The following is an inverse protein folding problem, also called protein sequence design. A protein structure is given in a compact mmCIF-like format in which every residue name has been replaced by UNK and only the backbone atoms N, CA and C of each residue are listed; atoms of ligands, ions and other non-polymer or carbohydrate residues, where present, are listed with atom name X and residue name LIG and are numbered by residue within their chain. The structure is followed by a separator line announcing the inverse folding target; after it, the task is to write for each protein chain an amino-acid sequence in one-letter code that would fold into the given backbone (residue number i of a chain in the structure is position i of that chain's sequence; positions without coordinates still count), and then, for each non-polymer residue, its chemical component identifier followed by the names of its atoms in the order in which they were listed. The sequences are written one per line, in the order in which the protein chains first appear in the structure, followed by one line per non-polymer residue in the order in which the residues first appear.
data_IF_355278081485
#
_entry.id   IF_355278081485
#
_cell.length_a   1.000
_cell.length_b   1.000
_cell.length_c   1.000
_cell.angle_alpha   90.00
_cell.angle_beta   90.00
_cell.angle_gamma   90.00
#
_symmetry.space_group_name_H-M   'P 1'
#
loop_
_entity.id
_entity.type
_entity.pdbx_description
1 polymer ?
#
# COMPACT_ATOMS: atom_id res chain seq x y z
N UNK A 1 8.21 -7.40 -10.94
CA UNK A 1 7.58 -6.57 -11.54
C UNK A 1 8.36 -4.82 -11.49
N UNK A 2 9.33 -4.48 -12.05
CA UNK A 2 9.55 -3.44 -10.87
C UNK A 2 8.52 -1.95 -11.97
N UNK A 3 7.70 -1.50 -10.51
CA UNK A 3 6.75 -0.60 -10.88
C UNK A 3 7.98 0.72 -9.72
N UNK A 4 8.29 1.13 -10.81
CA UNK A 4 9.44 2.64 -10.75
C UNK A 4 8.19 3.68 -10.22
N UNK A 5 8.80 4.54 -9.40
CA UNK A 5 8.40 5.86 -8.76
C UNK A 5 8.77 6.19 -9.94
N UNK A 6 8.21 7.04 -11.03
CA UNK A 6 8.43 7.95 -11.92
C UNK A 6 8.47 9.25 -11.55
N UNK A 7 9.63 10.31 -11.47
CA UNK A 7 9.51 11.34 -11.47
C UNK A 7 8.84 12.25 -12.69
N UNK A 8 8.00 13.34 -12.72
CA UNK A 8 7.13 14.06 -13.81
C UNK A 8 7.86 14.13 -14.88
N UNK A 9 9.24 14.24 -15.26
CA UNK A 9 10.67 14.95 -16.03
C UNK A 9 10.90 13.99 -16.88
N UNK A 10 10.61 12.27 -16.72
CA UNK A 10 11.39 11.52 -17.29
C UNK A 10 10.45 11.14 -18.55
N UNK A 11 8.91 11.48 -18.20
CA UNK A 11 7.92 10.92 -19.47
C UNK A 11 7.85 11.31 -21.48
N UNK A 12 9.23 12.48 -21.30
CA UNK A 12 9.65 13.00 -22.64
C UNK A 12 10.10 12.50 -23.58
N UNK A 13 11.06 11.62 -23.25
CA UNK A 13 12.22 10.98 -23.80
C UNK A 13 12.09 10.03 -24.70
N UNK A 14 11.48 9.12 -23.64
CA UNK A 14 11.60 7.45 -23.93
C UNK A 14 10.34 7.36 -25.29
N UNK A 15 9.99 8.06 -26.00
CA UNK A 15 9.16 7.38 -27.02
C UNK A 15 9.03 7.27 -28.44
N UNK A 16 10.42 7.30 -28.47
CA UNK A 16 11.06 7.45 -30.11
C UNK A 16 11.98 6.04 -30.31
N UNK A 17 12.39 5.39 -29.58
CA UNK A 17 12.78 4.38 -29.44
C UNK A 17 12.83 3.13 -29.57
N UNK A 18 11.35 2.76 -29.19
CA UNK A 18 10.80 1.53 -28.70
C UNK A 18 10.12 0.75 -30.12
N UNK A 19 10.09 1.58 -31.23
CA UNK A 19 8.91 1.70 -32.42
C UNK A 19 9.64 0.76 -33.55
N UNK A 20 11.10 0.55 -33.46
CA UNK A 20 12.45 0.28 -34.44
C UNK A 20 12.58 -1.68 -34.38
N UNK A 21 12.40 -2.05 -33.62
CA UNK A 21 12.61 -4.11 -33.14
C UNK A 21 11.59 -4.94 -32.27
N UNK A 22 10.56 -4.96 -33.23
CA UNK A 22 9.99 -6.49 -32.61
C UNK A 22 9.17 -7.23 -34.41
N UNK A 23 9.99 -7.79 -35.02
CA UNK A 23 9.94 -8.43 -36.03
C UNK A 23 10.62 -10.02 -36.43
N UNK A 24 10.72 -10.62 -36.19
CA UNK A 24 10.61 -12.40 -36.32
C UNK A 24 10.37 -13.51 -35.84
N UNK A 25 9.55 -14.52 -36.13
CA UNK A 25 9.78 -15.78 -35.64
C UNK A 25 9.28 -17.01 -37.11
N UNK A 26 10.61 -18.36 -36.85
CA UNK A 26 9.55 -19.39 -37.29
C UNK A 26 9.77 -20.66 -36.16
N UNK A 27 8.90 -21.58 -36.96
CA UNK A 27 8.10 -22.68 -36.01
C UNK A 27 9.40 -24.16 -36.63
N UNK A 28 9.48 -25.13 -36.33
CA UNK A 28 9.04 -26.18 -36.42
C UNK A 28 8.98 -27.64 -36.24
N UNK A 29 8.42 -28.73 -36.64
CA UNK A 29 8.07 -30.30 -35.75
C UNK A 29 8.31 -31.24 -37.04
N UNK A 30 8.47 -32.20 -37.15
CA UNK A 30 8.03 -33.28 -35.79
C UNK A 30 9.35 -34.19 -35.72
N UNK A 31 9.18 -35.72 -36.06
CA UNK A 31 9.25 -37.13 -34.98
C UNK A 31 10.55 -37.52 -35.34
N UNK A 32 10.82 -38.44 -34.41
CA UNK A 32 11.34 -40.08 -34.61
C UNK A 32 13.04 -40.26 -34.00
N UNK A 33 12.91 -40.85 -32.48
CA UNK A 33 13.74 -40.56 -31.81
C UNK A 33 13.59 -41.84 -31.10
N UNK A 34 13.31 -43.15 -31.09
CA UNK A 34 12.92 -44.16 -30.73
C UNK A 34 14.34 -44.98 -30.15
N UNK A 35 15.65 -44.96 -31.26
CA UNK A 35 17.15 -45.76 -30.83
C UNK A 35 17.21 -44.76 -29.99
N UNK A 36 17.78 -43.36 -30.06
CA UNK A 36 18.49 -42.75 -29.08
C UNK A 36 17.57 -42.68 -27.91
N UNK A 37 17.02 -43.17 -27.51
CA UNK A 37 16.54 -43.38 -26.13
C UNK A 37 17.00 -44.54 -25.32
N UNK A 38 16.64 -45.55 -26.38
CA UNK A 38 18.03 -46.66 -25.45
C UNK A 38 19.24 -46.66 -25.23
N UNK A 39 20.15 -45.90 -26.11
CA UNK A 39 21.36 -45.19 -26.32
C UNK A 39 21.61 -44.33 -24.83
N UNK A 40 20.66 -43.86 -24.99
CA UNK A 40 20.57 -42.91 -23.84
C UNK A 40 20.60 -43.52 -22.01
N UNK A 41 19.28 -44.26 -22.00
CA UNK A 41 19.31 -45.15 -21.05
C UNK A 41 20.42 -46.23 -20.64
N UNK A 42 21.04 -46.43 -21.57
CA UNK A 42 22.15 -47.46 -21.28
C UNK A 42 23.98 -46.73 -20.95
N UNK A 43 23.89 -45.46 -21.44
CA UNK A 43 24.75 -44.17 -21.18
C UNK A 43 24.19 -44.34 -19.49
N UNK A 44 23.11 -43.81 -18.90
CA UNK A 44 22.26 -43.71 -17.93
C UNK A 44 22.88 -44.48 -17.14
N UNK A 45 22.73 -45.65 -17.18
CA UNK A 45 22.88 -46.69 -16.52
C UNK A 45 24.20 -47.06 -15.92
N UNK A 46 25.27 -47.29 -17.14
CA UNK A 46 26.64 -47.04 -17.01
C UNK A 46 26.78 -46.13 -16.24
N UNK A 47 26.46 -45.12 -16.49
CA UNK A 47 26.93 -43.69 -15.28
C UNK A 47 26.43 -43.87 -14.22
N UNK A 48 25.56 -44.52 -13.82
CA UNK A 48 24.87 -44.95 -12.54
C UNK A 48 25.77 -46.07 -12.45
N UNK A 49 26.42 -46.93 -13.01
CA UNK A 49 26.76 -48.44 -12.44
C UNK A 49 28.32 -48.05 -11.56
N UNK A 50 28.58 -47.15 -12.17
CA UNK A 50 30.54 -46.35 -12.27
C UNK A 50 30.13 -45.19 -10.74
N UNK A 51 29.06 -44.84 -10.11
CA UNK A 51 29.05 -44.53 -8.99
C UNK A 51 28.58 -45.43 -7.92
N UNK A 52 29.87 -46.01 -7.89
CA UNK A 52 30.20 -47.56 -6.90
C UNK A 52 29.88 -47.20 -5.25
N UNK A 53 29.30 -47.70 -4.71
CA UNK A 53 28.46 -47.49 -3.47
C UNK A 53 29.40 -47.32 -2.20
N UNK A 54 29.79 -46.22 -1.61
CA UNK A 54 30.81 -45.27 -0.58
C UNK A 54 29.92 -45.62 0.18
N UNK A 55 30.38 -46.31 1.25
CA UNK A 55 29.54 -46.42 3.00
C UNK A 55 29.73 -45.26 3.26
N UNK A 56 28.15 -44.39 3.75
CA UNK A 56 28.25 -43.65 4.01
C UNK A 56 28.64 -43.41 5.46
N UNK A 57 29.91 -43.57 6.08
CA UNK A 57 30.11 -42.83 7.43
C UNK A 57 29.56 -42.19 8.10
N UNK A 58 28.84 -42.17 8.70
CA UNK A 58 27.76 -41.15 9.51
C UNK A 58 28.40 -40.37 10.31
N UNK A 59 28.93 -39.37 9.94
CA UNK A 59 29.61 -38.23 10.80
C UNK A 59 28.55 -37.75 11.38
N UNK A 60 29.13 -37.70 13.03
CA UNK A 60 27.92 -37.36 13.64
C UNK A 60 27.47 -36.09 13.50
N UNK A 61 26.43 -35.66 13.25
CA UNK A 61 25.72 -34.81 12.49
C UNK A 61 25.84 -33.41 13.79
N UNK A 62 26.89 -32.56 13.79
CA UNK A 62 27.29 -31.49 14.14
C UNK A 62 26.30 -30.29 14.14
N UNK A 63 24.88 -29.84 14.91
CA UNK A 63 24.24 -28.70 14.41
C UNK A 63 24.01 -28.33 13.58
N UNK A 64 22.81 -28.93 12.99
CA UNK A 64 21.34 -28.26 12.17
C UNK A 64 21.17 -26.63 12.69
N UNK A 65 21.60 -25.21 11.44
CA UNK A 65 20.75 -24.44 12.07
C UNK A 65 19.30 -24.34 12.62
N UNK A 66 18.72 -23.84 13.53
CA UNK A 66 17.76 -24.10 14.21
C UNK A 66 16.30 -24.21 13.34
N UNK A 67 15.51 -25.27 12.94
CA UNK A 67 14.19 -25.11 12.48
C UNK A 67 13.91 -23.99 12.63
N UNK A 68 13.36 -23.22 11.81
CA UNK A 68 13.30 -21.88 11.90
C UNK A 68 11.49 -21.79 13.03
N UNK A 69 11.65 -21.16 14.01
CA UNK A 69 10.24 -21.76 15.11
C UNK A 69 9.73 -21.07 14.40
N UNK A 70 8.47 -21.58 13.71
CA UNK A 70 7.14 -21.44 12.88
C UNK A 70 6.76 -20.26 13.84
N UNK A 71 6.64 -18.45 14.08
CA UNK A 71 6.16 -17.95 14.80
C UNK A 71 4.86 -17.47 14.04
N UNK A 72 3.80 -17.25 15.31
CA UNK A 72 2.43 -17.08 15.02
C UNK A 72 2.28 -15.46 15.97
N UNK A 73 2.74 -14.69 15.83
CA UNK A 73 2.19 -13.43 16.74
C UNK A 73 0.75 -13.73 16.89
N UNK A 74 0.31 -12.63 18.06
CA UNK A 74 -1.24 -12.08 18.39
C UNK A 74 -1.44 -11.53 17.13
N UNK A 75 -2.15 -11.23 16.29
CA UNK A 75 -3.07 -10.11 15.20
C UNK A 75 -2.81 -9.27 16.51
N UNK A 76 -2.13 -7.74 15.80
CA UNK A 76 -2.60 -6.45 16.57
C UNK A 76 -3.29 -5.81 15.96
N UNK A 77 -4.71 -5.46 16.77
CA UNK A 77 -5.16 -4.02 16.42
C UNK A 77 -5.04 -3.19 16.09
N UNK A 78 -5.46 -2.10 15.34
CA UNK A 78 -4.84 -0.69 15.03
C UNK A 78 -4.92 0.28 16.57
N UNK A 79 -6.00 -0.46 17.52
CA UNK A 79 -5.82 0.62 18.57
C UNK A 79 -4.68 0.31 19.09
N UNK A 80 -4.13 -0.92 19.53
CA UNK A 80 -3.18 -1.44 20.37
C UNK A 80 -2.35 -0.83 19.59
N UNK A 81 -1.63 -0.77 18.28
CA UNK A 81 -0.62 -0.29 17.66
C UNK A 81 -0.97 1.47 17.70
N UNK A 82 -1.85 2.02 17.65
CA UNK A 82 -2.18 3.46 17.61
C UNK A 82 -1.60 4.09 19.20
N UNK A 83 -1.64 3.09 20.19
CA UNK A 83 -1.79 3.41 21.17
C UNK A 83 -0.07 3.47 21.98
N UNK A 84 0.68 2.23 20.98
CA UNK A 84 2.12 1.64 21.44
C UNK A 84 2.85 2.74 20.66
N UNK A 85 2.30 3.21 19.52
CA UNK A 85 3.31 4.10 18.86
C UNK A 85 2.98 5.57 19.09
N UNK A 86 1.97 6.15 19.14
CA UNK A 86 1.64 7.37 19.86
C UNK A 86 2.24 7.96 21.15
N UNK A 87 2.35 6.79 21.93
CA UNK A 87 3.40 6.84 23.41
C UNK A 87 4.52 6.81 22.98
N UNK A 88 5.05 6.08 22.19
CA UNK A 88 6.47 6.46 21.76
C UNK A 88 6.89 7.50 21.19
N UNK A 89 5.81 8.18 20.60
CA UNK A 89 6.25 9.47 19.60
C UNK A 89 6.63 10.89 19.95
N UNK A 90 7.78 11.06 20.81
CA UNK A 90 7.76 12.63 21.01
C UNK A 90 8.02 13.37 19.87
N UNK A 91 6.69 14.52 19.75
CA UNK A 91 6.41 15.30 18.99
C UNK A 91 7.50 16.15 18.77
N UNK A 92 8.37 17.08 19.60
CA UNK A 92 9.63 17.98 20.19
C UNK A 92 10.56 17.48 19.23
N UNK A 93 10.87 16.10 19.16
CA UNK A 93 11.75 16.25 18.05
C UNK A 93 11.79 16.22 16.90
N UNK A 94 10.08 16.66 16.35
CA UNK A 94 9.84 16.73 14.90
C UNK A 94 9.26 17.61 14.46
N UNK A 95 9.27 18.84 15.93
CA UNK A 95 8.52 20.15 15.82
C UNK A 95 9.26 21.06 14.84
N UNK A 96 10.50 21.24 14.12
CA UNK A 96 11.15 21.69 13.37
C UNK A 96 10.70 20.97 12.11
N UNK A 97 10.87 20.27 11.52
CA UNK A 97 10.33 19.40 10.60
C UNK A 97 8.97 19.60 10.17
N UNK A 98 8.07 19.77 11.04
CA UNK A 98 6.66 19.38 10.93
C UNK A 98 6.29 20.95 10.22
N UNK A 99 5.47 20.46 8.96
CA UNK A 99 4.89 21.15 7.83
C UNK A 99 3.31 21.28 8.34
N UNK A 100 3.02 21.88 8.68
CA UNK A 100 1.32 21.66 9.15
C UNK A 100 0.49 22.67 8.32
N UNK A 101 0.86 23.47 7.51
CA UNK A 101 0.30 24.73 6.92
C UNK A 101 0.59 24.77 5.40
N UNK A 102 -0.11 25.20 4.29
CA UNK A 102 0.21 25.25 3.29
C UNK A 102 0.65 27.45 3.31
N UNK A 103 1.53 27.62 2.60
CA UNK A 103 2.07 28.85 3.07
C UNK A 103 1.38 29.74 1.77
N UNK A 104 0.44 30.91 2.02
CA UNK A 104 -0.43 31.44 1.37
C UNK A 104 0.11 32.53 1.15
N UNK A 105 0.73 33.39 -0.09
CA UNK A 105 1.21 34.91 -0.17
C UNK A 105 -0.26 35.61 -1.25
N UNK A 106 -0.02 36.87 -1.05
CA UNK A 106 -0.86 37.54 -2.04
C UNK A 106 -1.76 37.62 -2.31
N UNK A 107 -2.60 37.48 -3.24
CA UNK A 107 -4.34 38.09 -3.45
C UNK A 107 -4.72 36.09 -3.19
N UNK A 108 -3.98 35.16 -2.68
CA UNK A 108 -4.37 33.83 -2.61
C UNK A 108 -4.69 34.17 -0.93
N UNK A 109 -3.65 35.08 -0.38
CA UNK A 109 -3.79 34.89 1.29
C UNK A 109 -5.01 35.41 1.77
N UNK A 110 -5.20 36.96 1.16
CA UNK A 110 -6.98 37.90 1.12
C UNK A 110 -7.61 36.75 0.96
N UNK A 111 -7.61 36.30 -0.35
CA UNK A 111 -9.34 35.01 -0.75
C UNK A 111 -9.26 34.19 0.53
N UNK A 112 -8.32 33.54 0.74
CA UNK A 112 -8.15 32.57 1.96
C UNK A 112 -8.89 32.97 3.31
N UNK A 113 -8.29 34.50 3.74
CA UNK A 113 -9.18 35.16 4.68
C UNK A 113 -10.22 35.34 5.06
N UNK A 114 -10.84 35.54 3.75
CA UNK A 114 -12.54 36.01 3.48
C UNK A 114 -13.02 34.70 3.38
N UNK A 115 -12.55 33.38 2.24
CA UNK A 115 -13.63 32.52 2.33
C UNK A 115 -12.84 31.27 2.07
N UNK A 116 -11.61 31.08 2.76
CA UNK A 116 -11.12 29.64 2.99
C UNK A 116 -11.84 29.03 4.14
N UNK A 117 -11.73 28.15 4.40
CA UNK A 117 -11.76 26.82 5.14
C UNK A 117 -11.65 27.76 6.92
N UNK A 118 -12.47 27.15 7.83
CA UNK A 118 -12.23 27.53 9.25
C UNK A 118 -10.98 27.02 9.51
N UNK A 119 -10.61 27.80 10.38
CA UNK A 119 -8.80 27.51 11.42
C UNK A 119 -9.35 25.99 12.04
N UNK A 120 -8.46 24.94 12.58
CA UNK A 120 -8.60 23.94 13.21
C UNK A 120 -8.29 24.84 14.42
N UNK A 121 -9.67 24.02 15.34
CA UNK A 121 -9.73 24.21 16.91
C UNK A 121 -7.85 24.25 17.85
N UNK A 122 -7.73 25.42 18.78
CA UNK A 122 -6.64 25.38 19.35
C UNK A 122 -6.03 24.01 19.72
N UNK A 123 -7.37 22.93 20.75
CA UNK A 123 -7.32 21.68 21.40
C UNK A 123 -7.43 20.71 20.50
N UNK A 124 -6.82 20.92 19.17
CA UNK A 124 -6.75 19.73 17.99
C UNK A 124 -5.11 19.96 17.63
N UNK A 125 -4.56 20.99 17.66
CA UNK A 125 -3.31 21.60 17.61
C UNK A 125 -2.04 20.56 17.68
N UNK A 126 -1.72 19.67 18.77
CA UNK A 126 -1.09 19.22 19.19
C UNK A 126 -1.03 17.49 18.60
N UNK A 127 -2.85 17.47 18.17
CA UNK A 127 -3.22 15.79 17.30
C UNK A 127 -2.91 15.82 16.51
N UNK A 128 -2.92 16.87 15.56
CA UNK A 128 -3.00 17.90 14.27
C UNK A 128 -1.20 17.79 14.15
N UNK A 129 -0.39 18.31 14.63
CA UNK A 129 1.00 18.41 14.46
C UNK A 129 1.66 16.90 15.34
N UNK A 130 0.96 16.07 15.67
CA UNK A 130 1.11 14.53 15.99
C UNK A 130 0.96 13.39 15.01
N UNK A 131 -0.20 13.56 14.22
CA UNK A 131 -0.10 13.44 12.61
C UNK A 131 0.72 13.37 11.66
N UNK A 132 1.46 14.88 11.58
CA UNK A 132 2.69 15.05 10.97
C UNK A 132 4.04 14.45 10.88
N UNK A 133 4.24 14.59 12.77
CA UNK A 133 5.30 13.76 13.38
C UNK A 133 5.56 12.88 12.74
N UNK A 134 3.87 11.26 12.96
CA UNK A 134 4.08 10.24 12.67
C UNK A 134 4.38 9.70 11.05
N UNK A 135 3.86 11.01 10.79
CA UNK A 135 4.49 10.96 9.19
C UNK A 135 6.09 11.12 9.05
N UNK A 136 6.50 11.17 9.85
CA UNK A 136 8.24 11.62 9.98
C UNK A 136 8.48 10.51 10.31
N UNK A 137 8.51 9.85 11.56
CA UNK A 137 8.77 8.86 11.82
C UNK A 137 9.55 7.44 11.05
N UNK A 138 10.19 7.22 10.83
CA UNK A 138 10.41 6.36 9.42
C UNK A 138 10.69 4.55 9.97
N UNK A 139 10.23 3.95 9.47
CA UNK A 139 10.76 2.54 10.03
C UNK A 139 11.60 1.63 10.45
N UNK A 140 11.77 1.82 12.08
CA UNK A 140 12.51 0.98 12.49
C UNK A 140 12.49 -0.31 12.83
N UNK A 141 13.49 -0.86 12.11
CA UNK A 141 13.35 -2.54 11.96
C UNK A 141 13.41 -3.24 13.21
N UNK A 142 14.15 -2.14 14.14
CA UNK A 142 14.50 -3.28 15.28
C UNK A 142 13.62 -3.22 16.73
N UNK A 143 11.95 -2.35 15.89
CA UNK A 143 11.35 -2.03 16.60
C UNK A 143 10.16 -3.18 16.17
N UNK A 144 9.72 -3.75 17.30
CA UNK A 144 8.97 -5.26 17.41
C UNK A 144 7.58 -4.57 17.13
N UNK A 145 7.37 -3.81 17.30
CA UNK A 145 5.69 -3.76 17.28
C UNK A 145 5.56 -3.04 15.55
N UNK A 146 6.72 -1.90 15.21
CA UNK A 146 6.34 -1.72 13.33
C UNK A 146 6.54 -2.98 12.64
N UNK A 147 7.74 -4.31 13.34
CA UNK A 147 8.03 -5.17 12.25
C UNK A 147 6.25 -6.19 12.58
N UNK A 148 5.75 -6.24 13.94
CA UNK A 148 4.38 -6.73 13.95
C UNK A 148 3.04 -6.04 13.16
N UNK A 149 3.15 -4.89 12.85
CA UNK A 149 2.21 -4.68 12.18
C UNK A 149 1.85 -4.63 10.16
N UNK A 150 3.43 -4.71 10.09
CA UNK A 150 3.36 -5.35 8.55
C UNK A 150 3.02 -6.55 8.40
N UNK A 151 3.82 -7.62 9.47
CA UNK A 151 3.18 -9.07 9.52
C UNK A 151 1.74 -9.22 9.57
N UNK A 152 1.07 -8.40 10.75
CA UNK A 152 -0.82 -8.48 10.77
C UNK A 152 -0.57 -8.00 9.14
N UNK A 153 -0.49 -6.89 8.34
CA UNK A 153 -1.03 -6.32 7.47
C UNK A 153 -1.55 -7.75 6.39
N UNK A 154 -0.33 -8.23 6.57
CA UNK A 154 -0.15 -9.32 5.27
C UNK A 154 -0.96 -10.82 5.61
N UNK A 155 -1.05 -10.75 7.26
CA UNK A 155 -1.65 -12.26 7.26
C UNK A 155 -3.16 -11.95 7.47
N UNK A 156 -3.61 -10.68 7.57
CA UNK A 156 -5.07 -10.02 7.01
C UNK A 156 -5.71 -9.84 5.72
N UNK A 157 -4.31 -9.95 4.96
CA UNK A 157 -4.80 -9.85 3.83
C UNK A 157 -4.87 -11.12 2.76
N UNK A 158 -4.00 -12.08 2.99
CA UNK A 158 -3.35 -12.75 2.54
C UNK A 158 -4.34 -14.15 3.07
N UNK A 159 -4.79 -14.10 4.50
CA UNK A 159 -5.41 -15.23 5.52
C UNK A 159 -4.22 -16.29 5.97
N UNK A 160 -2.73 -15.59 5.61
CA UNK A 160 -1.75 -16.44 6.36
C UNK A 160 -2.00 -16.52 7.80
N UNK A 161 -1.56 -17.84 8.08
CA UNK A 161 -1.80 -18.20 9.70
C UNK A 161 -0.39 -18.20 10.28
N UNK A 162 0.70 -17.88 9.42
CA UNK A 162 1.74 -17.66 10.11
C UNK A 162 2.65 -16.17 9.89
N UNK A 163 3.44 -16.09 10.50
CA UNK A 163 4.31 -14.76 9.98
C UNK A 163 4.82 -14.68 9.52
N UNK A 164 5.38 -14.12 7.91
CA UNK A 164 6.25 -14.01 7.58
C UNK A 164 7.53 -13.86 7.82
N UNK A 165 8.62 -13.95 7.34
CA UNK A 165 10.16 -13.71 7.64
C UNK A 165 10.35 -12.21 7.18
N UNK A 166 11.19 -11.34 8.18
CA UNK A 166 11.02 -10.31 8.03
C UNK A 166 11.37 -9.33 6.30
N UNK A 167 11.88 -10.04 5.82
CA UNK A 167 12.37 -10.12 4.32
C UNK A 167 12.08 -11.06 3.37
N UNK A 168 11.75 -10.19 2.00
CA UNK A 168 11.32 -11.48 1.04
C UNK A 168 10.22 -11.00 0.75
N UNK A 169 10.02 -11.50 -1.12
CA UNK A 169 9.36 -11.71 -1.84
C UNK A 169 7.99 -11.78 -1.62
N UNK A 170 7.49 -12.40 -0.64
CA UNK A 170 6.39 -11.94 -0.44
C UNK A 170 6.23 -10.94 -0.10
N UNK A 171 6.06 -9.49 0.69
CA UNK A 171 5.98 -8.69 0.33
C UNK A 171 5.56 -7.76 -0.94
N UNK A 172 6.42 -8.03 -1.89
CA UNK A 172 5.26 -7.40 -3.02
C UNK A 172 4.06 -8.30 -3.82
N UNK A 173 3.84 -8.98 -2.83
CA UNK A 173 2.39 -10.14 -3.47
C UNK A 173 1.56 -9.22 -2.83
N UNK A 174 1.75 -8.68 -1.55
CA UNK A 174 0.49 -7.24 -1.18
C UNK A 174 0.71 -5.76 -1.50
N UNK A 175 1.72 -5.72 -2.36
CA UNK A 175 2.02 -4.30 -3.01
C UNK A 175 3.18 -3.31 -2.49
N UNK A 176 3.79 -4.13 -1.92
CA UNK A 176 5.18 -3.42 -1.29
C UNK A 176 6.28 -3.73 -2.10
N UNK A 177 7.49 -2.50 -2.55
CA UNK A 177 8.01 -2.62 -3.44
C UNK A 177 9.46 -3.57 -3.00
N UNK A 178 9.84 -4.61 -3.83
CA UNK A 178 10.78 -6.04 -3.10
C UNK A 178 10.69 -6.58 -1.99
N UNK A 179 11.73 -6.51 -1.55
CA UNK A 179 11.88 -7.15 -0.64
C UNK A 179 12.09 -7.36 0.71
N UNK A 180 11.69 -5.19 1.17
CA UNK A 180 11.38 -4.20 2.43
C UNK A 180 10.53 -3.28 2.10
N UNK A 181 9.29 -3.30 3.15
CA UNK A 181 8.26 -2.04 3.31
C UNK A 181 8.85 -1.00 3.88
N UNK A 182 10.27 -0.84 4.26
CA UNK A 182 10.92 0.14 4.79
C UNK A 182 10.96 1.34 3.73
N UNK A 183 10.91 0.25 2.69
CA UNK A 183 11.70 1.33 1.14
C UNK A 183 10.42 2.36 0.73
N UNK A 184 9.09 1.25 0.69
CA UNK A 184 8.06 2.66 0.45
C UNK A 184 7.51 3.43 1.72
N UNK A 185 7.54 3.90 2.70
CA UNK A 185 7.38 4.10 4.04
C UNK A 185 8.06 5.25 4.01
N UNK A 186 9.16 5.57 3.53
CA UNK A 186 9.90 6.63 3.44
C UNK A 186 9.43 8.15 3.35
N UNK A 187 8.07 7.73 2.74
CA UNK A 187 7.27 9.31 1.98
C UNK A 187 6.32 9.33 2.76
N UNK A 188 5.41 8.82 3.82
CA UNK A 188 4.52 8.81 5.08
C UNK A 188 4.63 8.09 6.76
N UNK A 189 6.11 7.74 6.57
CA UNK A 189 6.55 7.21 8.19
C UNK A 189 5.48 5.96 8.60
N UNK A 190 5.46 6.22 9.66
CA UNK A 190 4.69 4.79 10.57
C UNK A 190 2.93 5.23 10.56
N UNK A 191 3.15 6.61 9.91
CA UNK A 191 1.49 7.11 10.27
C UNK A 191 0.73 6.20 8.62
N UNK A 192 1.61 5.91 7.34
CA UNK A 192 1.25 5.29 6.15
C UNK A 192 1.25 3.67 6.81
N UNK A 193 2.01 3.11 7.68
CA UNK A 193 1.90 2.00 8.18
C UNK A 193 0.37 1.49 8.89
N UNK A 194 0.30 2.47 9.79
CA UNK A 194 -0.88 2.59 11.09
C UNK A 194 -1.65 3.05 10.03
N UNK A 195 -1.86 3.27 9.05
CA UNK A 195 -3.32 3.80 8.04
C UNK A 195 -4.06 2.26 7.45
N UNK A 196 -2.40 2.06 6.67
CA UNK A 196 -2.42 0.36 6.15
C UNK A 196 -3.26 -0.61 7.21
N UNK A 197 -2.67 -0.59 8.59
CA UNK A 197 -3.14 -1.61 9.67
C UNK A 197 -4.72 -1.06 10.08
N UNK A 198 -4.89 0.03 10.45
CA UNK A 198 -6.54 0.62 10.31
C UNK A 198 -7.16 0.06 9.16
N UNK A 199 -7.17 -0.25 8.07
CA UNK A 199 -7.59 -0.25 6.91
C UNK A 199 -7.94 -1.85 7.23
N UNK A 200 -6.94 -3.36 7.48
CA UNK A 200 -6.59 -4.00 7.19
C UNK A 200 -7.64 -5.09 8.76
N UNK A 201 -7.36 -4.00 9.75
CA UNK A 201 -7.98 -5.01 11.48
C UNK A 201 -8.93 -4.04 11.46
N UNK A 202 -10.02 -3.08 11.30
CA UNK A 202 -10.69 -2.64 11.70
C UNK A 202 -12.07 -3.09 11.50
N UNK A 203 -12.71 -3.26 12.09
CA UNK A 203 -14.04 -4.74 12.39
C UNK A 203 -14.89 -3.65 10.87
N UNK A 204 -15.11 -2.44 11.07
CA UNK A 204 -15.80 -1.29 9.85
C UNK A 204 -15.22 -1.34 8.42
N UNK A 205 -14.09 -2.06 8.24
CA UNK A 205 -13.34 -2.16 7.12
C UNK A 205 -13.17 -2.94 6.28
N UNK A 206 -13.82 -4.00 6.63
CA UNK A 206 -13.76 -5.52 6.01
C UNK A 206 -14.03 -5.58 5.16
N UNK A 207 -15.12 -5.43 4.47
CA UNK A 207 -16.23 -5.02 3.22
C UNK A 207 -15.03 -4.63 2.18
N UNK A 208 -14.82 -3.04 2.34
CA UNK A 208 -13.95 -2.21 1.87
C UNK A 208 -12.39 -2.96 1.34
N UNK A 209 -11.76 -3.18 2.78
CA UNK A 209 -10.75 -4.08 2.57
C UNK A 209 -10.51 -4.74 0.94
N UNK A 210 -11.61 -6.00 1.49
CA UNK A 210 -11.80 -6.91 0.70
C UNK A 210 -12.15 -7.22 -1.00
N UNK A 211 -12.85 -5.66 -1.33
CA UNK A 211 -13.09 -5.55 -2.59
C UNK A 211 -11.76 -4.85 -3.04
N UNK A 212 -11.04 -3.77 -2.53
CA UNK A 212 -10.31 -3.55 -2.84
C UNK A 212 -9.05 -4.27 -3.12
N UNK A 213 -8.42 -4.98 -2.06
CA UNK A 213 -7.47 -5.73 -2.49
C UNK A 213 -7.73 -7.18 -4.07
N UNK A 214 -8.82 -7.17 -3.58
CA UNK A 214 -9.98 -8.13 -4.84
C UNK A 214 -9.23 -7.70 -6.30
N UNK A 215 -9.74 -6.77 -6.46
CA UNK A 215 -8.94 -5.83 -7.41
C UNK A 215 -7.83 -5.67 -7.78
N UNK A 216 -7.16 -5.35 -6.79
CA UNK A 216 -5.65 -5.36 -6.52
C UNK A 216 -4.77 -6.70 -7.21
N UNK A 217 -5.42 -7.69 -7.38
CA UNK A 217 -4.95 -9.11 -7.50
C UNK A 217 -5.87 -9.31 -9.02
N UNK A 218 -6.39 -8.83 -9.37
CA UNK A 218 -6.91 -8.88 -10.73
C UNK A 218 -6.03 -8.82 -12.06
N UNK A 219 -6.35 -9.93 -12.91
CA UNK A 219 -4.98 -10.38 -13.67
C UNK A 219 -4.86 -9.32 -15.16
N UNK A 220 -5.64 -8.54 -15.49
CA UNK A 220 -5.50 -6.53 -15.93
C UNK A 220 -5.82 -5.43 -14.89
N UNK A 221 -5.96 -5.51 -13.77
CA UNK A 221 -6.63 -4.12 -13.06
C UNK A 221 -5.37 -4.66 -11.92
N UNK A 222 -4.76 -5.10 -11.78
CA UNK A 222 -4.03 -5.07 -10.35
C UNK A 222 -3.20 -4.09 -10.68
N UNK A 223 -2.97 -3.46 -8.66
CA UNK A 223 -1.85 -2.65 -8.68
C UNK A 223 -1.51 -2.79 -7.54
N UNK A 224 -0.24 -1.95 -6.88
CA UNK A 224 0.25 -2.58 -5.53
C UNK A 224 -0.66 -2.08 -4.25
N UNK A 225 -1.26 -3.13 -4.17
CA UNK A 225 -2.19 -2.36 -2.55
C UNK A 225 -1.07 -1.42 -1.43
N UNK A 226 -0.25 -2.19 -0.82
CA UNK A 226 0.44 -1.08 -0.09
C UNK A 226 1.29 -0.01 -0.80
N UNK A 227 1.72 0.17 -1.94
CA UNK A 227 2.32 0.89 -1.97
C UNK A 227 0.79 2.57 -2.31
N UNK A 228 -0.28 1.81 -3.27
CA UNK A 228 -1.75 2.79 -3.43
C UNK A 228 -1.99 3.21 -1.74
N UNK A 229 -2.51 2.62 -0.83
CA UNK A 229 -2.42 2.68 0.61
C UNK A 229 -1.42 3.83 1.09
N UNK A 230 -0.38 3.93 0.42
CA UNK A 230 1.03 4.85 1.64
C UNK A 230 -0.07 5.98 0.07
N UNK A 231 -0.10 5.99 -0.94
CA UNK A 231 -0.08 7.18 -1.46
C UNK A 231 -1.48 7.62 -0.80
N UNK A 232 -2.32 7.18 -0.77
CA UNK A 232 -3.85 7.69 -0.10
C UNK A 232 -3.45 8.26 1.33
N UNK A 233 -2.08 7.88 2.34
CA UNK A 233 -1.77 8.76 3.72
C UNK A 233 -1.46 10.07 2.88
N UNK A 234 -0.69 10.28 1.73
CA UNK A 234 0.00 11.12 1.01
C UNK A 234 -1.05 11.73 0.87
N UNK A 235 -2.12 11.88 0.39
CA UNK A 235 -3.60 12.88 0.01
C UNK A 235 -3.94 13.25 1.27
N UNK A 236 -4.42 12.02 2.18
CA UNK A 236 -4.72 13.03 3.61
C UNK A 236 -3.67 13.93 3.82
N UNK A 237 -2.55 14.02 4.18
CA UNK A 237 -1.32 15.05 4.81
C UNK A 237 -1.65 15.95 4.22
N UNK A 238 -1.59 16.24 2.46
CA UNK A 238 -2.10 17.11 1.92
C UNK A 238 -3.29 17.57 2.11
N UNK A 239 -4.12 17.36 2.23
CA UNK A 239 -5.97 17.86 2.29
C UNK A 239 -5.54 18.56 4.16
N UNK A 240 -5.05 17.78 4.73
CA UNK A 240 -4.90 18.54 6.43
C UNK A 240 -4.30 19.69 6.18
N UNK A 241 -2.75 19.41 5.59
CA UNK A 241 -1.67 20.65 5.16
C UNK A 241 -2.91 21.82 4.61
N UNK A 242 -3.83 21.64 3.50
CA UNK A 242 -4.35 22.69 2.69
C UNK A 242 -5.60 23.23 3.37
N UNK A 243 -5.89 23.06 4.58
CA UNK A 243 -7.10 23.03 5.39
C UNK A 243 -8.30 22.74 5.00
N UNK A 244 -8.58 21.31 4.01
CA UNK A 244 -9.79 20.99 3.58
C UNK A 244 -10.37 20.28 4.76
N UNK A 245 -9.94 19.45 5.62
CA UNK A 245 -10.40 18.92 6.81
C UNK A 245 -10.97 19.64 8.04
N UNK A 246 -10.13 20.83 8.08
CA UNK A 246 -10.26 21.35 9.63
C UNK A 246 -11.81 21.61 9.77
N UNK A 247 -12.36 21.88 8.92
CA UNK A 247 -13.96 22.14 9.87
C UNK A 247 -14.78 20.34 10.16
N UNK A 248 -14.26 19.64 9.01
CA UNK A 248 -14.59 18.34 9.95
C UNK A 248 -13.88 17.58 11.17
N UNK A 249 -13.00 17.85 11.54
CA UNK A 249 -11.91 17.71 12.68
C UNK A 249 -12.66 18.94 13.84
N UNK A 250 -12.88 19.93 13.47
CA UNK A 250 -13.69 20.61 14.59
C UNK A 250 -15.00 20.35 14.87
N UNK A 251 -16.10 20.21 13.63
CA UNK A 251 -17.35 19.12 14.02
C UNK A 251 -17.02 17.85 15.08
N UNK A 252 -16.51 16.93 14.97
CA UNK A 252 -15.82 15.58 15.64
C UNK A 252 -15.21 16.18 16.78
N UNK A 253 -14.46 17.38 16.96
CA UNK A 253 -13.79 16.86 18.21
C UNK A 253 -12.26 16.23 18.28
N UNK A 254 -11.98 16.03 17.11
CA UNK A 254 -10.78 15.33 16.55
C UNK A 254 -10.00 14.93 14.82
N UNK A 255 -8.73 14.46 15.04
CA UNK A 255 -8.12 14.69 14.44
C UNK A 255 -8.00 13.38 13.20
N UNK A 256 -6.80 12.59 14.67
CA UNK A 256 -6.82 10.89 14.10
C UNK A 256 -7.89 10.17 13.24
N UNK A 257 -9.11 10.35 14.25
CA UNK A 257 -10.66 9.34 14.18
C UNK A 257 -10.97 9.77 12.68
N UNK A 258 -10.42 11.45 11.87
CA UNK A 258 -10.97 11.68 11.05
C UNK A 258 -10.28 11.58 9.62
N UNK A 259 -8.93 11.79 10.25
CA UNK A 259 -7.80 11.18 9.01
C UNK A 259 -7.76 9.52 8.58
N UNK A 260 -8.17 8.54 9.74
CA UNK A 260 -8.35 7.55 9.24
C UNK A 260 -10.08 7.17 8.52
N UNK A 261 -10.99 7.46 8.75
CA UNK A 261 -11.73 7.28 7.86
C UNK A 261 -11.68 8.24 6.26
N UNK A 262 -11.41 9.38 6.46
CA UNK A 262 -10.87 9.89 5.67
C UNK A 262 -9.76 9.33 4.74
N UNK A 263 -8.77 8.35 5.12
CA UNK A 263 -8.12 7.60 4.43
C UNK A 263 -8.55 6.90 3.92
N UNK A 264 -9.66 5.40 4.38
CA UNK A 264 -9.94 4.28 3.87
C UNK A 264 -11.46 5.01 2.68
N UNK A 265 -11.97 6.45 2.85
CA UNK A 265 -12.94 6.95 2.32
C UNK A 265 -11.99 7.33 0.84
N UNK A 266 -10.85 8.03 0.97
CA UNK A 266 -9.65 8.01 -0.09
C UNK A 266 -9.75 7.24 -1.14
N UNK A 267 -9.06 6.00 -0.47
CA UNK A 267 -9.49 4.64 -0.76
C UNK A 267 -10.27 3.82 -1.36
N UNK A 268 -11.33 4.19 -1.04
CA UNK A 268 -12.42 3.84 -1.56
C UNK A 268 -12.94 4.40 -2.97
N UNK A 269 -12.91 5.80 -2.63
CA UNK A 269 -12.69 6.91 -4.16
C UNK A 269 -11.40 6.56 -5.18
N UNK A 270 -10.79 5.79 -5.08
CA UNK A 270 -9.98 5.18 -5.65
C UNK A 270 -9.59 4.02 -6.35
N UNK A 271 -10.66 3.13 -5.47
CA UNK A 271 -11.40 1.82 -5.81
C UNK A 271 -12.19 2.11 -6.95
N UNK A 272 -13.32 3.05 -6.56
CA UNK A 272 -14.28 2.88 -7.17
C UNK A 272 -13.74 4.09 -8.80
N UNK A 273 -12.85 4.71 -9.04
CA UNK A 273 -12.74 5.52 -10.10
C UNK A 273 -11.57 3.75 -11.07
N UNK A 274 -10.94 3.28 -10.27
CA UNK A 274 -9.80 2.33 -11.08
C UNK A 274 -10.95 1.85 -11.96
N UNK A 275 -12.35 0.94 -11.04
CA UNK A 275 -12.93 -0.20 -11.11
C UNK A 275 -13.72 0.39 -12.42
N UNK A 276 -14.48 2.01 -12.31
CA UNK A 276 -15.30 2.87 -13.45
C UNK A 276 -14.29 2.49 -14.55
N UNK A 277 -12.99 2.69 -14.73
CA UNK A 277 -12.22 3.45 -15.91
C UNK A 277 -12.14 1.57 -16.56
N UNK A 278 -12.33 0.78 -15.82
CA UNK A 278 -11.36 -0.72 -15.86
C UNK A 278 -9.87 -0.69 -16.18
N UNK A 279 -9.47 0.48 -14.90
CA UNK A 279 -7.78 0.62 -15.49
C UNK A 279 -7.15 0.02 -14.85
N UNK A 280 -5.51 0.20 -15.39
CA UNK A 280 -4.41 -0.50 -15.30
C UNK A 280 -3.29 0.46 -14.74
N UNK A 281 -2.27 -0.29 -14.46
CA UNK A 281 -1.06 0.40 -13.42
C UNK A 281 -0.35 1.72 -14.87
N UNK A 282 -0.80 1.64 -16.00
CA UNK A 282 -0.36 2.36 -16.91
C UNK A 282 -1.26 4.23 -16.52
N UNK A 283 -2.75 3.71 -16.16
CA UNK A 283 -3.51 4.72 -16.04
C UNK A 283 -3.21 5.41 -14.46
N UNK A 284 -2.52 4.51 -13.37
CA UNK A 284 -2.51 5.30 -12.29
C UNK A 284 -1.99 6.62 -12.03
N UNK A 285 -1.15 7.11 -12.91
CA UNK A 285 -1.42 9.18 -12.70
C UNK A 285 -2.44 10.22 -13.01
N UNK A 286 -3.59 9.26 -13.74
CA UNK A 286 -4.65 9.95 -13.90
C UNK A 286 -5.39 9.70 -12.58
N UNK A 287 -5.65 8.37 -11.77
CA UNK A 287 -6.65 7.80 -11.21
C UNK A 287 -6.09 9.07 -10.25
N UNK A 288 -4.45 8.56 -9.71
CA UNK A 288 -4.30 9.68 -8.56
C UNK A 288 -4.74 10.88 -8.53
N UNK A 289 -4.67 11.63 -9.92
CA UNK A 289 -5.22 13.29 -10.02
C UNK A 289 -6.89 13.34 -9.59
N UNK A 290 -7.27 12.20 -10.24
CA UNK A 290 -8.72 12.29 -10.13
C UNK A 290 -9.40 12.21 -8.85
N UNK A 291 -8.65 11.26 -7.79
CA UNK A 291 -8.87 11.20 -6.44
C UNK A 291 -8.32 11.85 -5.52
N UNK A 292 -7.43 13.19 -5.84
CA UNK A 292 -6.81 13.94 -5.33
C UNK A 292 -7.63 14.81 -5.53
N UNK A 293 -8.52 15.28 -6.87
CA UNK A 293 -9.05 16.68 -7.06
C UNK A 293 -10.56 16.28 -6.46
N UNK A 294 -11.09 15.16 -6.12
CA UNK A 294 -12.22 14.84 -5.72
C UNK A 294 -12.03 14.92 -4.28
N UNK A 295 -11.20 14.28 -3.15
CA UNK A 295 -10.98 14.33 -2.04
C UNK A 295 -10.94 15.54 -1.37
N UNK A 296 -9.73 16.29 -1.82
CA UNK A 296 -9.43 17.65 -1.38
C UNK A 296 -10.82 18.89 -1.42
N UNK A 297 -11.41 18.45 -2.94
CA UNK A 297 -12.54 19.38 -3.02
C UNK A 297 -14.24 18.90 -2.92
N UNK A 298 -14.25 18.08 -2.10
CA UNK A 298 -15.26 17.79 -1.54
C UNK A 298 -15.40 16.09 -0.25
N UNK A 299 -14.37 16.47 0.62
CA UNK A 299 -13.88 15.50 1.99
C UNK A 299 -15.24 15.40 2.59
N UNK A 300 -16.25 16.19 2.68
CA UNK A 300 -17.79 15.67 3.37
C UNK A 300 -18.21 14.34 2.44
N UNK A 301 -18.01 14.38 1.78
CA UNK A 301 -18.88 13.34 0.28
C UNK A 301 -17.65 12.16 0.64
N UNK A 302 -16.29 12.18 0.34
CA UNK A 302 -15.58 10.94 0.93
C UNK A 302 -16.25 10.56 1.92
N UNK A 303 -16.25 11.36 2.81
CA UNK A 303 -16.71 10.34 4.28
C UNK A 303 -18.13 9.75 4.87
N UNK A 304 -19.09 10.40 4.10
CA UNK A 304 -20.49 10.50 3.55
C UNK A 304 -20.79 8.83 2.83
N UNK A 305 -19.62 8.96 1.37
CA UNK A 305 -19.61 7.61 0.22
C UNK A 305 -19.03 6.18 1.26
N UNK A 306 -18.33 6.78 2.29
CA UNK A 306 -17.38 5.52 3.26
C UNK A 306 -18.84 5.29 4.14
N UNK A 307 -19.35 5.73 4.99
CA UNK A 307 -20.54 5.64 5.65
C UNK A 307 -21.14 4.64 4.96
N UNK A 308 -22.30 5.33 4.05
CA UNK A 308 -22.70 5.01 2.85
C UNK A 308 -21.97 3.16 2.78
N UNK A 309 -20.79 2.74 2.14
CA UNK A 309 -20.77 1.90 1.78
C UNK A 309 -20.18 1.01 2.81
N UNK A 310 -19.91 1.34 3.78
CA UNK A 310 -19.77 0.20 5.19
C UNK A 310 -21.29 -0.16 5.63
N UNK A 311 -22.30 0.13 5.33
CA UNK A 311 -23.43 -0.23 5.34
C UNK A 311 -24.29 -0.51 4.92
N UNK A 312 -23.92 -0.45 3.24
CA UNK A 312 -24.99 -1.46 2.19
C UNK A 312 -23.94 -2.14 1.47
N UNK A 313 -22.28 -1.91 1.34
CA UNK A 313 -21.73 -2.99 0.61
C UNK A 313 -21.84 -1.73 -0.78
N UNK A 314 -20.95 -2.78 -1.74
CA UNK A 314 -21.32 -2.31 -3.08
C UNK A 314 -22.69 -2.65 -4.01
N UNK A 315 -23.48 -1.73 -4.34
CA UNK A 315 -24.62 -1.94 -5.16
C UNK A 315 -24.67 -1.61 -6.21
N UNK A 316 -25.72 -2.49 -7.40
CA UNK A 316 -25.20 -1.84 -9.02
C UNK A 316 -25.19 -0.84 -9.30
N UNK A 317 -25.57 0.21 -8.87
CA UNK A 317 -25.55 1.71 -9.24
C UNK A 317 -24.91 2.69 -8.25
N UNK A 318 -24.03 2.16 -7.43
CA UNK A 318 -23.81 3.20 -6.13
C UNK A 318 -22.38 3.97 -6.85
N UNK A 319 -21.85 3.45 -7.70
CA UNK A 319 -21.05 4.36 -8.25
C UNK A 319 -21.39 5.39 -9.37
N UNK A 320 -22.97 5.23 -9.94
CA UNK A 320 -23.81 6.14 -10.35
C UNK A 320 -24.51 7.01 -9.72
N UNK A 321 -24.79 6.99 -8.55
CA UNK A 321 -25.34 7.69 -7.83
C UNK A 321 -24.21 8.57 -6.96
N UNK A 322 -22.97 8.07 -6.36
CA UNK A 322 -22.31 8.81 -5.52
C UNK A 322 -20.87 8.91 -5.93
N UNK A 323 -20.73 8.86 -7.11
CA UNK A 323 -19.23 9.16 -8.15
C UNK A 323 -19.65 10.11 -9.05
N UNK A 324 -20.94 10.91 -9.06
CA UNK A 324 -21.39 11.82 -10.35
C UNK A 324 -20.56 13.01 -10.90
N UNK A 325 -19.53 13.31 -10.12
CA UNK A 325 -18.92 14.63 -10.03
C UNK A 325 -17.48 14.48 -10.62
N UNK A 326 -16.91 13.27 -10.99
CA UNK A 326 -15.48 13.38 -11.39
C UNK A 326 -15.43 13.60 -12.84
N UNK A 327 -16.49 13.46 -13.37
CA UNK A 327 -16.29 13.80 -15.33
C UNK A 327 -16.98 15.28 -15.09
N UNK A 328 -16.83 16.56 -14.64
CA UNK A 328 -17.40 17.67 -14.39
C UNK A 328 -15.68 18.67 -14.38
#
# INVERSE_FOLDING_TARGET
MMVAVISMETLMEETEEELAAEQFVPSSQSPGDADGYEARLAAALEEWESVGVKEIEISTYEDRSPLSIVHCSRILTYEEAADIIIDAVNISDYRHSIRSTVQRKGLKKLWHKLFGPPKIAVTLIEERDLMFALALVPFNTECQSHGQMVQTIYRKLTGNTYDCPRYGAHWETIGFQGNDPATDLRGCGILGLLQLLYLATHQDNETVTKDIYRISLHATQNFPFAVMGINMTKIVLESLREDCLNRICNERQGVLPVLNDFYVGTYLIMFLSWTKHAATVYDTGYIMQEVAKFAKGSPLKVLHNLQHYRNNGVHSHFCDEHFTSLAA
#
